data_IF_634361506874
#
_entry.id   IF_634361506874
#
_cell.length_a   1.000
_cell.length_b   1.000
_cell.length_c   1.000
_cell.angle_alpha   90.00
_cell.angle_beta   90.00
_cell.angle_gamma   90.00
#
_symmetry.space_group_name_H-M   'P 1'
#
loop_
_entity.id
_entity.type
_entity.pdbx_description
1 polymer ?
#
# COMPACT_ATOMS: atom_id res chain seq x y z
N UNK A 1 -15.23 4.25 -8.77
CA UNK A 1 -16.31 5.02 -7.17
C UNK A 1 -16.58 4.43 -5.92
N UNK A 2 -16.70 3.83 -5.77
CA UNK A 2 -17.12 2.67 -4.40
C UNK A 2 -15.56 2.72 -3.47
N UNK A 3 -15.22 2.38 -4.05
CA UNK A 3 -13.12 2.37 -3.90
C UNK A 3 -13.24 3.81 -3.67
N UNK A 4 -13.25 5.29 -4.36
CA UNK A 4 -12.83 6.10 -4.11
C UNK A 4 -13.46 7.10 -2.69
N UNK A 5 -15.02 6.72 -2.59
CA UNK A 5 -15.46 6.85 -1.17
C UNK A 5 -15.14 6.17 -0.34
N UNK A 6 -15.16 5.19 -0.26
CA UNK A 6 -14.26 4.65 0.36
C UNK A 6 -13.19 4.78 1.08
N UNK A 7 -11.99 5.03 0.24
CA UNK A 7 -10.57 5.51 0.59
C UNK A 7 -11.16 6.80 0.95
N UNK A 8 -11.97 7.59 0.62
CA UNK A 8 -11.92 8.94 1.34
C UNK A 8 -12.67 9.07 2.62
N UNK A 9 -13.25 8.15 2.95
CA UNK A 9 -13.96 7.57 3.77
C UNK A 9 -12.60 7.27 5.30
N UNK A 10 -12.16 5.84 4.55
CA UNK A 10 -10.91 5.65 5.69
C UNK A 10 -10.03 6.86 5.96
N UNK A 11 -8.95 7.79 4.90
CA UNK A 11 -8.72 8.67 5.00
C UNK A 11 -9.04 9.82 6.01
N UNK A 12 -10.29 9.92 6.42
CA UNK A 12 -10.93 11.07 7.18
C UNK A 12 -11.00 10.18 8.43
N UNK A 13 -11.58 9.20 8.50
CA UNK A 13 -11.71 8.46 9.99
C UNK A 13 -10.23 8.13 10.54
N UNK A 14 -8.98 7.77 9.83
CA UNK A 14 -7.72 7.57 10.24
C UNK A 14 -7.33 9.18 10.51
N UNK A 15 -7.90 10.41 10.41
CA UNK A 15 -7.68 11.28 10.70
C UNK A 15 -6.07 11.56 10.32
N UNK A 16 -5.27 11.93 9.33
CA UNK A 16 -3.78 11.80 8.82
C UNK A 16 -2.66 10.32 9.86
N UNK A 17 -3.69 9.89 10.42
CA UNK A 17 -3.25 8.52 11.04
C UNK A 17 -2.44 7.55 9.73
N UNK A 18 -3.28 7.40 8.56
CA UNK A 18 -3.43 6.59 7.57
C UNK A 18 -3.07 7.06 6.29
N UNK A 19 -2.30 6.51 5.34
CA UNK A 19 -2.01 6.50 4.27
C UNK A 19 -2.79 5.40 3.19
N UNK A 20 -3.60 5.53 1.81
CA UNK A 20 -3.88 4.43 1.10
C UNK A 20 -3.29 4.42 -0.13
N UNK A 21 -2.81 2.88 -0.55
CA UNK A 21 -2.12 2.50 -1.41
C UNK A 21 -3.45 1.79 -2.24
N UNK A 22 -3.03 2.05 -3.63
CA UNK A 22 -4.46 1.74 -4.47
C UNK A 22 -3.16 0.59 -5.47
N UNK A 23 -3.70 -0.72 -5.65
CA UNK A 23 -3.01 -1.30 -6.68
C UNK A 23 -2.86 -0.95 -8.02
N UNK A 24 -1.65 -1.46 -8.64
CA UNK A 24 -1.63 -1.28 -9.98
C UNK A 24 -2.32 -1.69 -11.06
N UNK A 25 -2.67 -3.20 -10.69
CA UNK A 25 -3.17 -4.02 -11.08
C UNK A 25 -4.30 -4.76 -10.51
N UNK A 26 -5.48 -4.94 -10.59
CA UNK A 26 -6.33 -5.54 -10.13
C UNK A 26 -6.11 -7.26 -9.32
N UNK A 27 -5.97 -7.89 -8.86
CA UNK A 27 -5.67 -9.17 -8.52
C UNK A 27 -6.67 -9.43 -6.84
N UNK A 28 -7.70 -8.83 -6.86
CA UNK A 28 -8.84 -9.51 -5.57
C UNK A 28 -8.55 -8.49 -4.56
N UNK A 29 -8.01 -7.52 -4.48
CA UNK A 29 -7.55 -6.35 -3.29
C UNK A 29 -7.67 -4.80 -3.88
N UNK A 30 -8.41 -4.64 -3.27
CA UNK A 30 -9.08 -3.10 -3.85
C UNK A 30 -8.09 -1.54 -3.81
N UNK A 31 -8.15 -1.89 -2.24
CA UNK A 31 -7.34 -1.18 -1.12
C UNK A 31 -6.70 -1.67 -0.24
N UNK A 32 -5.25 -0.54 -0.24
CA UNK A 32 -4.68 -0.73 1.18
C UNK A 32 -4.42 -0.31 2.49
N UNK A 33 -4.89 0.12 3.47
CA UNK A 33 -4.90 0.90 4.40
C UNK A 33 -3.82 0.74 5.08
N UNK A 34 -2.81 1.51 5.11
CA UNK A 34 -1.73 1.14 5.56
C UNK A 34 -1.42 2.72 7.00
N UNK A 35 -0.95 2.12 8.23
CA UNK A 35 -0.72 3.27 9.13
C UNK A 35 0.48 3.98 8.50
N UNK A 36 0.51 5.49 8.63
CA UNK A 36 1.67 6.02 8.62
C UNK A 36 2.96 6.00 9.56
N UNK A 37 3.75 6.05 9.14
CA UNK A 37 5.09 5.81 9.53
C UNK A 37 5.27 4.22 9.88
N UNK A 38 5.01 3.13 9.24
CA UNK A 38 4.85 2.43 9.60
C UNK A 38 4.61 1.48 8.10
N UNK A 39 4.65 0.14 8.67
CA UNK A 39 4.30 -1.24 7.21
C UNK A 39 3.19 -1.93 7.71
N UNK A 40 2.68 -1.78 9.00
CA UNK A 40 1.13 -2.25 9.25
C UNK A 40 0.18 -1.64 8.40
N UNK A 41 -0.16 -2.95 7.51
CA UNK A 41 -1.15 -2.25 6.45
C UNK A 41 -2.24 -3.42 6.18
N UNK A 42 -3.36 -3.06 5.88
CA UNK A 42 -4.75 -3.68 5.71
C UNK A 42 -4.84 -3.66 4.50
N UNK A 43 -4.66 -5.18 3.63
CA UNK A 43 -5.47 -5.39 2.82
C UNK A 43 -7.16 -5.55 2.10
N UNK A 44 -7.85 -4.56 1.87
CA UNK A 44 -9.44 -4.66 1.69
C UNK A 44 -10.15 -4.95 0.50
N UNK A 45 -10.32 -5.74 0.35
CA UNK A 45 -11.56 -6.20 -1.05
C UNK A 45 -12.89 -4.93 -0.91
N UNK A 46 -13.92 -4.59 -1.60
CA UNK A 46 -14.26 -3.55 -1.78
C UNK A 46 -15.66 -4.70 -2.56
N UNK A 47 -17.17 -4.36 -1.79
CA UNK A 47 -17.98 -4.97 -3.04
C UNK A 47 -19.45 -4.14 -2.63
N UNK A 48 -19.59 -3.11 -4.01
CA UNK A 48 -20.77 -2.71 -3.56
C UNK A 48 -22.33 -2.41 -4.05
N UNK A 49 -22.76 -2.10 -3.72
CA UNK A 49 -24.20 -2.01 -4.03
C UNK A 49 -25.01 -0.65 -4.69
N UNK A 50 -25.81 -0.67 -5.55
CA UNK A 50 -26.10 1.01 -5.85
C UNK A 50 -28.08 0.46 -5.51
N UNK A 51 -28.38 -0.10 -5.37
CA UNK A 51 -29.86 -0.70 -4.75
C UNK A 51 -29.66 -1.47 -3.31
N UNK A 52 -30.94 -1.57 -3.03
CA UNK A 52 -31.36 -2.55 -2.06
C UNK A 52 -32.79 -2.90 -2.13
N UNK A 53 -32.82 -4.27 -1.17
CA UNK A 53 -34.41 -3.94 -1.51
C UNK A 53 -35.34 -2.87 -0.58
N UNK A 54 -36.50 -3.18 -0.63
CA UNK A 54 -37.31 -1.86 0.21
C UNK A 54 -36.98 -1.88 1.38
N UNK A 55 -36.42 -2.81 2.19
CA UNK A 55 -36.29 -2.98 3.84
C UNK A 55 -34.91 -3.05 3.93
N UNK A 56 -34.42 -2.36 2.96
CA UNK A 56 -32.72 -2.03 3.26
C UNK A 56 -31.49 -3.02 3.14
N UNK A 57 -32.15 -4.30 2.45
CA UNK A 57 -31.31 -5.45 2.70
C UNK A 57 -30.53 -5.53 1.15
N UNK A 58 -29.48 -5.86 1.20
CA UNK A 58 -28.23 -6.11 0.08
C UNK A 58 -28.01 -8.11 0.27
N UNK A 59 -27.87 -8.18 -1.00
CA UNK A 59 -27.42 -9.76 -1.21
C UNK A 59 -26.86 -9.94 -2.00
N UNK A 60 -25.42 -10.57 -2.22
CA UNK A 60 -24.32 -10.78 -2.99
C UNK A 60 -23.65 -12.38 -3.00
N UNK A 61 -23.63 -12.67 -4.26
CA UNK A 61 -22.77 -14.00 -4.44
C UNK A 61 -21.65 -13.86 -4.92
N UNK A 62 -20.50 -14.54 -3.55
CA UNK A 62 -19.09 -14.41 -4.36
C UNK A 62 -18.46 -15.85 -4.74
N UNK A 63 -17.82 -16.17 -5.84
CA UNK A 63 -16.98 -16.44 -5.82
C UNK A 63 -16.23 -16.97 -5.01
N UNK A 64 -15.78 -18.56 -4.71
CA UNK A 64 -15.26 -18.67 -3.22
C UNK A 64 -13.50 -18.22 -3.79
N UNK A 65 -13.21 -18.56 -5.02
CA UNK A 65 -12.13 -18.42 -5.42
C UNK A 65 -11.87 -16.73 -5.67
N UNK A 66 -12.70 -15.81 -5.05
CA UNK A 66 -12.47 -14.33 -5.91
C UNK A 66 -11.77 -13.60 -3.90
N UNK A 67 -12.44 -14.42 -3.07
CA UNK A 67 -12.81 -14.00 -1.96
C UNK A 67 -11.24 -13.94 -1.19
N UNK A 68 -10.29 -13.06 -0.40
CA UNK A 68 -9.26 -13.33 -0.09
C UNK A 68 -8.93 -14.15 0.65
N UNK A 69 -7.58 -15.01 0.91
CA UNK A 69 -7.20 -15.42 2.21
C UNK A 69 -6.49 -14.72 3.47
N UNK A 70 -6.28 -13.81 2.90
CA UNK A 70 -5.21 -12.69 3.83
C UNK A 70 -5.68 -12.83 4.93
N UNK A 71 -4.91 -13.09 5.76
CA UNK A 71 -5.46 -13.65 7.85
C UNK A 71 -5.68 -11.70 8.30
N UNK A 72 -5.42 -11.09 7.91
CA UNK A 72 -5.88 -9.88 8.31
C UNK A 72 -6.16 -8.85 7.78
N UNK A 73 -6.51 -9.04 6.39
CA UNK A 73 -7.54 -8.44 5.46
C UNK A 73 -9.20 -8.34 5.43
N UNK A 74 -9.42 -7.75 4.99
CA UNK A 74 -11.12 -7.22 5.19
C UNK A 74 -12.09 -7.17 3.82
N UNK A 75 -12.77 -7.62 3.87
CA UNK A 75 -13.88 -7.55 2.71
C UNK A 75 -14.88 -6.08 3.54
N UNK A 76 -14.92 -5.05 2.32
CA UNK A 76 -15.77 -4.09 2.86
C UNK A 76 -16.54 -4.00 1.80
N UNK A 77 -18.30 -4.63 1.99
CA UNK A 77 -19.25 -4.37 1.91
C UNK A 77 -20.19 -2.77 2.16
N UNK A 78 -20.22 -2.25 0.88
CA UNK A 78 -20.21 -0.73 1.08
C UNK A 78 -21.61 -0.57 0.20
N UNK A 79 -22.59 0.34 0.68
CA UNK A 79 -23.85 0.74 -0.27
C UNK A 79 -23.43 2.19 -1.11
N UNK A 80 -24.36 2.68 -2.27
CA UNK A 80 -23.97 3.80 -2.70
C UNK A 80 -25.28 4.13 -3.71
N UNK A 81 -25.90 5.03 -2.31
CA UNK A 81 -27.35 5.45 -3.64
C UNK A 81 -27.05 6.47 -4.41
N UNK A 82 -28.37 6.31 -5.23
CA UNK A 82 -27.84 7.35 -6.16
C UNK A 82 -28.30 8.56 -5.76
N UNK A 83 -27.56 10.17 -6.31
CA UNK A 83 -26.62 9.90 -7.67
C UNK A 83 -25.18 9.49 -7.27
N UNK A 84 -24.73 8.82 -6.32
CA UNK A 84 -23.62 8.04 -6.30
C UNK A 84 -21.94 8.65 -5.83
N UNK A 85 -22.74 9.96 -5.37
CA UNK A 85 -21.71 10.60 -4.49
C UNK A 85 -21.22 10.29 -3.08
N UNK A 86 -21.74 9.88 -2.24
CA UNK A 86 -21.40 9.62 -1.03
C UNK A 86 -21.73 8.10 -1.10
N UNK A 87 -20.87 7.61 0.08
CA UNK A 87 -21.56 6.11 1.01
C UNK A 87 -22.83 6.84 1.74
N UNK A 88 -23.31 5.26 1.91
CA UNK A 88 -24.48 5.21 3.04
C UNK A 88 -23.95 5.36 4.54
N UNK A 89 -24.69 5.80 4.97
CA UNK A 89 -23.64 5.65 6.40
C UNK A 89 -23.31 4.45 7.31
N UNK A 90 -23.70 2.68 6.77
CA UNK A 90 -23.20 2.11 7.58
C UNK A 90 -21.92 1.58 6.07
N UNK A 91 -21.02 0.85 6.95
CA UNK A 91 -19.96 -0.14 5.86
C UNK A 91 -20.07 -1.05 6.81
N UNK A 92 -19.94 -2.41 6.29
CA UNK A 92 -19.30 -3.53 6.79
C UNK A 92 -18.33 -3.85 6.52
N UNK A 93 -17.29 -3.76 7.77
CA UNK A 93 -15.91 -4.35 7.47
C UNK A 93 -15.61 -5.91 8.21
N UNK A 94 -15.94 -6.76 7.54
CA UNK A 94 -15.79 -8.26 7.64
C UNK A 94 -14.08 -8.78 7.58
N UNK A 95 -13.57 -9.34 8.43
CA UNK A 95 -12.19 -10.23 8.20
C UNK A 95 -12.58 -11.16 7.34
N UNK A 96 -11.86 -11.43 6.15
CA UNK A 96 -11.96 -12.52 5.46
C UNK A 96 -11.97 -13.96 5.90
N UNK A 97 -11.22 -14.05 6.94
CA UNK A 97 -11.28 -15.39 7.66
C UNK A 97 -12.82 -15.86 8.52
N UNK A 98 -13.89 -14.63 8.78
CA UNK A 98 -14.72 -14.29 9.78
C UNK A 98 -15.93 -14.80 8.37
N UNK A 99 -15.74 -13.75 7.11
CA UNK A 99 -16.45 -13.57 6.23
C UNK A 99 -16.50 -15.69 5.49
N UNK A 100 -15.79 -15.73 5.17
CA UNK A 100 -14.98 -17.05 4.86
C UNK A 100 -16.10 -18.65 5.23
N UNK A 101 -15.76 -18.06 7.33
CA UNK A 101 -16.13 -19.12 7.79
C UNK A 101 -17.79 -19.28 8.55
N UNK A 102 -18.30 -17.74 8.03
CA UNK A 102 -19.39 -17.58 8.44
C UNK A 102 -20.74 -18.10 7.11
N UNK A 103 -19.87 -17.10 6.24
CA UNK A 103 -20.78 -16.96 4.95
C UNK A 103 -21.55 -18.64 4.65
N UNK A 104 -22.52 -19.04 4.56
CA UNK A 104 -23.34 -19.95 3.52
C UNK A 104 -22.83 -20.02 2.44
N UNK A 105 -22.02 -21.44 1.94
CA UNK A 105 -21.96 -21.91 0.75
C UNK A 105 -23.20 -22.47 -0.46
N UNK A 106 -23.33 -22.13 -1.51
CA UNK A 106 -24.26 -22.75 -2.25
C UNK A 106 -23.68 -22.77 -3.55
N UNK A 107 -24.55 -23.63 -4.54
CA UNK A 107 -23.76 -24.20 -5.69
C UNK A 107 -24.69 -23.09 -6.70
N UNK A 108 -23.67 -21.84 -7.24
CA UNK A 108 -24.93 -21.33 -8.81
C UNK A 108 -23.60 -21.21 -9.26
N UNK A 109 -24.75 -21.37 -10.90
CA UNK A 109 -24.02 -21.81 -11.93
C UNK A 109 -23.35 -23.12 -12.17
N UNK A 110 -23.23 -24.04 -11.16
CA UNK A 110 -22.31 -25.08 -11.36
C UNK A 110 -21.10 -24.83 -10.62
N UNK A 111 -20.91 -23.49 -10.02
CA UNK A 111 -19.44 -22.90 -9.15
C UNK A 111 -19.86 -23.27 -7.62
N UNK A 112 -18.92 -23.18 -6.61
CA UNK A 112 -19.02 -22.95 -5.35
C UNK A 112 -19.15 -21.34 -4.79
N UNK A 113 -20.11 -20.73 -4.23
CA UNK A 113 -20.36 -19.32 -3.92
C UNK A 113 -20.29 -19.07 -2.28
N UNK A 114 -19.81 -17.70 -1.75
CA UNK A 114 -20.10 -17.46 -0.30
C UNK A 114 -21.58 -16.37 -0.71
N UNK A 115 -22.23 -16.07 -0.17
CA UNK A 115 -23.35 -16.24 -0.16
C UNK A 115 -23.37 -14.88 1.12
N UNK A 116 -23.52 -13.41 0.92
CA UNK A 116 -23.90 -12.36 2.07
C UNK A 116 -25.04 -11.76 1.72
N UNK A 117 -25.80 -11.71 2.96
CA UNK A 117 -27.01 -10.68 2.84
C UNK A 117 -26.68 -9.59 4.23
N UNK A 118 -27.01 -8.73 3.98
CA UNK A 118 -26.83 -7.85 4.85
C UNK A 118 -27.63 -6.38 4.91
N UNK A 119 -27.83 -6.26 6.11
CA UNK A 119 -29.08 -5.23 6.30
C UNK A 119 -28.62 -3.52 6.71
N UNK A 120 -28.81 -2.74 5.47
CA UNK A 120 -27.57 -1.36 5.80
C UNK A 120 -28.75 -0.56 6.50
N UNK A 121 -29.99 -0.44 6.43
CA UNK A 121 -31.07 0.73 7.23
C UNK A 121 -31.30 -0.01 8.87
N UNK A 122 -31.68 -1.36 9.10
CA UNK A 122 -31.41 -1.36 10.37
C UNK A 122 -30.59 -2.61 10.52
N UNK A 123 -29.22 -2.62 11.15
CA UNK A 123 -28.54 -3.98 10.96
C UNK A 123 -28.65 -4.55 12.34
N UNK A 124 -29.43 -4.07 13.19
CA UNK A 124 -29.51 -4.83 14.63
C UNK A 124 -30.01 -6.10 14.86
N UNK A 125 -30.31 -6.28 13.82
CA UNK A 125 -30.60 -8.62 13.83
C UNK A 125 -29.89 -9.22 13.01
N UNK A 126 -28.93 -8.43 12.19
CA UNK A 126 -28.19 -9.08 11.43
C UNK A 126 -27.06 -9.64 11.82
N UNK A 127 -26.64 -11.19 10.97
CA UNK A 127 -25.37 -11.59 11.56
C UNK A 127 -23.85 -11.41 11.52
N UNK A 128 -24.02 -9.78 10.93
CA UNK A 128 -22.93 -9.24 10.25
C UNK A 128 -22.80 -8.29 11.21
N UNK A 129 -24.08 -7.57 12.11
CA UNK A 129 -23.92 -7.12 13.14
C UNK A 129 -22.55 -5.79 13.57
N UNK A 130 -21.97 -7.13 13.78
CA UNK A 130 -20.57 -6.61 15.18
C UNK A 130 -19.67 -6.15 14.30
N UNK A 131 -19.90 -5.88 12.69
CA UNK A 131 -19.02 -6.23 11.59
C UNK A 131 -19.48 -4.39 10.68
N UNK A 132 -20.86 -4.29 11.56
CA UNK A 132 -21.26 -2.81 10.56
C UNK A 132 -21.01 -1.97 11.27
N UNK A 133 -20.06 -1.01 10.46
CA UNK A 133 -19.82 0.34 11.38
C UNK A 133 -20.23 1.67 10.44
N UNK A 134 -20.73 2.08 11.31
CA UNK A 134 -20.85 3.63 11.06
C UNK A 134 -20.14 4.47 10.05
N UNK A 135 -20.06 5.38 9.07
CA UNK A 135 -18.88 5.58 8.51
C UNK A 135 -17.99 6.96 9.38
N UNK A 136 -18.99 7.46 10.54
CA UNK A 136 -18.92 8.37 11.08
C UNK A 136 -17.86 7.66 12.46
N UNK A 137 -18.00 6.03 12.45
CA UNK A 137 -17.21 5.48 13.59
C UNK A 137 -15.95 4.61 13.38
N UNK A 138 -15.84 5.20 11.96
CA UNK A 138 -14.84 4.65 11.33
C UNK A 138 -13.33 4.86 12.23
N UNK A 139 -13.08 5.81 12.90
CA UNK A 139 -11.85 6.49 13.96
C UNK A 139 -11.58 4.91 15.05
N UNK A 140 -13.17 4.69 15.18
CA UNK A 140 -12.89 3.72 16.27
C UNK A 140 -12.86 2.27 16.05
N UNK A 141 -13.14 1.91 14.88
CA UNK A 141 -12.56 0.73 14.05
C UNK A 141 -10.81 0.52 13.56
N UNK A 142 -10.28 1.81 13.36
CA UNK A 142 -8.89 1.89 13.33
C UNK A 142 -8.75 1.65 14.94
N UNK A 143 -8.75 2.01 15.65
CA UNK A 143 -8.10 1.63 17.04
C UNK A 143 -8.45 0.76 17.81
N UNK A 144 -8.90 -0.34 17.32
CA UNK A 144 -9.37 -1.68 17.27
C UNK A 144 -8.61 -2.99 16.72
N UNK A 145 -7.83 -1.94 15.41
CA UNK A 145 -6.95 -2.50 14.86
C UNK A 145 -5.73 -3.35 15.53
N UNK A 146 -5.36 -4.36 15.60
CA UNK A 146 -3.99 -4.77 16.30
C UNK A 146 -2.64 -3.81 15.50
N UNK A 147 -2.07 -3.49 17.09
CA UNK A 147 -0.72 -2.85 16.51
C UNK A 147 -1.17 -1.09 16.11
N UNK A 148 -2.17 -0.84 16.07
CA UNK A 148 -2.35 0.67 14.69
C UNK A 148 -2.51 1.90 15.65
N UNK A 149 -2.68 1.28 17.40
CA UNK A 149 -2.48 2.71 18.32
C UNK A 149 -0.95 2.51 19.18
N UNK A 150 -0.34 1.73 18.31
CA UNK A 150 1.00 1.88 18.89
C UNK A 150 2.12 2.78 18.94
N UNK A 151 2.45 3.82 19.68
CA UNK A 151 3.14 4.75 19.27
C UNK A 151 4.19 4.67 18.69
N UNK A 152 4.15 5.56 17.70
CA UNK A 152 5.40 5.62 16.77
C UNK A 152 6.32 6.66 17.06
N UNK A 153 7.47 6.66 17.48
CA UNK A 153 8.36 7.20 17.52
C UNK A 153 8.74 8.26 16.47
N UNK A 154 9.22 9.52 16.64
CA UNK A 154 9.63 9.85 15.38
C UNK A 154 11.32 9.94 15.19
N UNK A 155 11.70 9.59 14.19
CA UNK A 155 12.93 9.37 14.04
C UNK A 155 13.61 10.66 14.42
N UNK A 156 14.67 10.76 15.33
CA UNK A 156 15.41 11.79 15.65
C UNK A 156 14.94 13.54 15.09
N UNK A 157 14.23 14.01 16.17
CA UNK A 157 14.08 15.37 15.60
C UNK A 157 15.09 16.44 16.09
N UNK A 158 15.92 16.97 15.59
CA UNK A 158 16.71 18.17 15.69
C UNK A 158 16.10 19.49 14.29
N UNK A 159 15.89 20.52 14.74
CA UNK A 159 15.35 21.54 14.23
C UNK A 159 16.48 22.25 13.66
N UNK A 160 16.70 22.07 11.93
CA UNK A 160 17.32 22.70 11.83
C UNK A 160 16.20 22.91 10.47
N UNK A 161 16.00 24.16 9.97
CA UNK A 161 16.00 24.54 9.13
C UNK A 161 16.30 24.50 7.80
N UNK A 162 16.12 23.32 7.25
CA UNK A 162 16.92 23.11 5.90
C UNK A 162 16.01 23.57 4.58
N UNK A 163 16.59 24.14 3.93
CA UNK A 163 16.16 24.51 2.62
C UNK A 163 16.09 23.60 2.06
N UNK A 164 14.41 23.86 1.65
CA UNK A 164 13.80 22.70 0.28
C UNK A 164 14.57 23.34 -1.01
N UNK A 165 15.37 21.71 -1.09
CA UNK A 165 16.05 21.58 -1.78
C UNK A 165 15.29 20.96 -3.04
N UNK A 166 15.01 22.24 -4.20
CA UNK A 166 14.14 21.68 -5.71
C UNK A 166 15.36 20.87 -6.04
N UNK A 167 14.28 19.10 -6.20
CA UNK A 167 15.37 18.50 -6.88
C UNK A 167 14.72 17.24 -7.82
N UNK A 168 14.01 17.42 -7.72
CA UNK A 168 13.26 15.96 -8.62
C UNK A 168 12.12 17.08 -9.73
N UNK A 169 12.00 16.80 -11.18
CA UNK A 169 10.81 17.23 -11.72
C UNK A 169 10.13 16.14 -11.35
N UNK A 170 8.27 16.05 -11.33
CA UNK A 170 7.40 15.53 -10.46
C UNK A 170 7.28 14.41 -12.25
N UNK A 171 7.88 14.39 -13.21
CA UNK A 171 7.82 13.25 -13.66
C UNK A 171 9.00 12.54 -13.73
N UNK A 172 10.20 12.72 -13.66
CA UNK A 172 11.22 11.67 -13.67
C UNK A 172 10.98 10.80 -12.39
N UNK A 173 10.22 11.56 -11.18
CA UNK A 173 9.60 10.80 -10.00
C UNK A 173 8.82 9.38 -10.53
N UNK A 174 7.70 10.12 -11.46
CA UNK A 174 6.84 9.02 -12.06
C UNK A 174 7.27 7.53 -12.48
N UNK A 175 8.34 8.27 -13.74
CA UNK A 175 8.94 7.38 -14.32
C UNK A 175 9.63 6.54 -13.80
N UNK A 176 10.51 6.89 -12.38
CA UNK A 176 11.33 5.82 -12.01
C UNK A 176 10.18 5.28 -11.07
N UNK A 177 9.57 5.31 -10.48
CA UNK A 177 8.17 4.32 -9.90
C UNK A 177 7.43 3.75 -10.68
N UNK A 178 7.48 4.06 -12.21
CA UNK A 178 6.62 2.98 -13.22
C UNK A 178 7.69 1.75 -13.53
N UNK A 179 8.90 2.10 -13.44
CA UNK A 179 10.50 1.49 -14.28
C UNK A 179 10.27 0.38 -12.85
N UNK A 180 10.63 1.02 -11.44
CA UNK A 180 11.08 -0.13 -10.55
C UNK A 180 9.16 -0.90 -10.56
N UNK A 181 7.91 -0.55 -10.27
CA UNK A 181 6.68 -1.61 -10.57
C UNK A 181 7.25 -2.67 -11.55
N UNK A 182 7.37 -1.87 -12.90
CA UNK A 182 7.69 -3.28 -13.79
C UNK A 182 8.79 -3.76 -13.88
N UNK A 183 10.11 -3.59 -13.37
CA UNK A 183 11.09 -4.84 -12.77
C UNK A 183 10.52 -5.58 -11.59
N UNK A 184 9.44 -5.00 -10.26
CA UNK A 184 9.49 -5.65 -9.68
C UNK A 184 8.38 -6.93 -10.31
N UNK A 185 7.18 -6.52 -10.91
CA UNK A 185 6.45 -7.19 -11.84
C UNK A 185 7.22 -8.67 -12.65
N UNK A 186 8.49 -7.89 -13.49
CA UNK A 186 8.96 -8.63 -14.31
C UNK A 186 9.48 -9.90 -13.88
N UNK A 187 10.09 -9.77 -12.43
CA UNK A 187 10.93 -10.88 -11.23
C UNK A 187 9.68 -11.69 -10.81
N UNK A 188 8.50 -11.45 -10.96
CA UNK A 188 7.41 -11.96 -10.13
C UNK A 188 6.98 -13.03 -10.86
N UNK A 189 6.60 -14.35 -10.42
CA UNK A 189 5.98 -14.89 -11.29
C UNK A 189 4.01 -14.18 -11.25
N UNK A 190 3.71 -14.56 -12.55
CA UNK A 190 2.59 -13.68 -13.17
C UNK A 190 1.17 -14.18 -12.54
N UNK A 191 0.49 -12.91 -11.86
CA UNK A 191 -0.64 -12.84 -10.43
C UNK A 191 0.09 -13.29 -9.09
N UNK A 192 1.52 -13.29 -9.18
CA UNK A 192 1.75 -14.01 -7.68
C UNK A 192 2.01 -12.53 -6.71
N UNK A 193 2.12 -11.49 -7.01
CA UNK A 193 2.62 -10.33 -6.39
C UNK A 193 1.20 -9.12 -6.84
N UNK A 194 0.64 -8.44 -5.57
CA UNK A 194 0.56 -6.98 -6.01
C UNK A 194 1.09 -5.88 -5.63
N UNK A 195 1.45 -5.07 -6.57
CA UNK A 195 1.81 -4.05 -6.61
C UNK A 195 1.09 -2.48 -6.62
N UNK A 196 1.24 -1.87 -5.22
CA UNK A 196 0.20 -0.63 -5.00
C UNK A 196 1.26 0.33 -4.87
N UNK A 197 0.41 1.53 -5.25
CA UNK A 197 0.88 2.67 -4.91
C UNK A 197 0.13 3.83 -3.95
N UNK A 198 1.06 4.06 -2.95
CA UNK A 198 0.60 4.81 -1.43
C UNK A 198 0.30 6.36 -1.89
N UNK A 199 -0.74 6.59 -2.27
CA UNK A 199 -1.51 7.63 -2.24
C UNK A 199 -2.51 8.93 -1.58
N UNK A 200 -2.82 10.08 -0.75
CA UNK A 200 -1.83 10.48 -0.63
C UNK A 200 -0.36 10.29 -0.13
N UNK A 201 0.83 10.59 -0.74
CA UNK A 201 2.14 9.95 0.01
C UNK A 201 2.58 11.38 1.75
N UNK A 202 1.85 10.61 2.61
CA UNK A 202 2.21 11.31 3.87
C UNK A 202 2.98 10.67 4.60
N UNK A 203 4.08 9.80 3.99
CA UNK A 203 5.12 9.93 4.38
C UNK A 203 6.38 9.38 3.46
N UNK A 204 7.48 8.12 3.42
CA UNK A 204 8.27 7.64 2.87
C UNK A 204 7.58 6.81 1.85
N UNK A 205 7.21 5.93 1.74
CA UNK A 205 6.12 4.69 0.94
C UNK A 205 6.24 4.97 -0.49
N UNK A 206 6.72 4.81 -1.19
CA UNK A 206 6.21 5.27 -2.69
C UNK A 206 5.54 3.94 -2.73
N UNK A 207 5.86 2.72 -3.05
CA UNK A 207 4.79 1.79 -3.50
C UNK A 207 5.05 0.39 -2.14
N UNK A 208 4.01 -0.08 -2.17
CA UNK A 208 3.86 -1.54 -1.59
C UNK A 208 4.00 -2.87 -2.22
N UNK A 209 4.57 -3.84 -1.88
CA UNK A 209 4.33 -5.11 -2.95
C UNK A 209 4.34 -6.08 -1.62
N UNK A 210 2.63 -6.85 -1.93
CA UNK A 210 2.33 -8.08 -1.38
C UNK A 210 2.40 -9.23 -2.28
N UNK A 211 3.50 -10.01 -1.67
CA UNK A 211 3.11 -11.64 -2.20
C UNK A 211 1.61 -12.17 -1.36
N UNK A 212 1.15 -12.67 -2.72
CA UNK A 212 -0.02 -13.14 -2.51
C UNK A 212 -0.12 -14.85 -1.72
N UNK A 213 1.06 -14.80 -1.97
CA UNK A 213 0.72 -16.19 -1.24
C UNK A 213 1.38 -16.43 0.10
N UNK A 214 2.47 -15.71 0.41
CA UNK A 214 3.27 -15.94 2.00
C UNK A 214 2.39 -14.67 2.61
N UNK A 215 1.62 -13.95 2.00
CA UNK A 215 0.36 -13.15 2.68
C UNK A 215 1.53 -11.83 3.36
N UNK A 216 2.26 -11.36 2.62
CA UNK A 216 3.43 -10.87 3.59
C UNK A 216 3.35 -9.30 2.42
N UNK A 217 3.51 -8.45 3.42
CA UNK A 217 3.68 -6.75 2.36
C UNK A 217 5.13 -6.32 3.10
N UNK A 218 5.96 -5.33 1.77
CA UNK A 218 6.66 -4.57 1.54
C UNK A 218 6.94 -3.32 1.44
N UNK A 219 7.40 -2.61 1.58
CA UNK A 219 7.45 -1.12 1.51
C UNK A 219 8.56 -0.76 0.04
N UNK A 220 8.35 0.25 -0.47
CA UNK A 220 9.62 0.64 -1.56
C UNK A 220 9.91 2.08 -1.51
N UNK A 221 10.65 2.90 -1.00
CA UNK A 221 10.96 4.45 -0.97
C UNK A 221 11.55 4.52 -2.40
N UNK A 222 11.06 4.76 -3.76
CA UNK A 222 11.46 5.46 -4.59
C UNK A 222 11.96 6.96 -4.83
N UNK A 223 13.13 6.68 -5.39
CA UNK A 223 14.44 8.14 -5.56
C UNK A 223 14.60 8.25 -7.19
N UNK A 224 14.28 9.05 -8.10
CA UNK A 224 14.96 9.28 -9.61
C UNK A 224 15.92 10.07 -8.82
N UNK A 225 16.75 9.67 -9.43
CA UNK A 225 18.15 10.83 -9.86
C UNK A 225 18.88 10.14 -11.08
N UNK A 226 19.60 11.87 -11.64
CA UNK A 226 19.60 12.26 -12.56
C UNK A 226 21.16 11.80 -12.16
N UNK A 227 22.40 11.39 -13.21
CA UNK A 227 23.67 11.63 -12.85
C UNK A 227 24.12 12.54 -13.64
N UNK A 228 24.90 13.83 -12.75
CA UNK A 228 25.32 15.00 -13.11
C UNK A 228 26.73 14.55 -14.01
N UNK A 229 26.93 15.90 -15.13
CA UNK A 229 28.09 15.73 -15.58
C UNK A 229 29.11 15.32 -14.59
N UNK A 230 29.49 15.71 -13.60
CA UNK A 230 30.50 15.57 -12.50
C UNK A 230 30.92 13.92 -11.87
N UNK A 231 29.77 13.56 -12.80
CA UNK A 231 29.61 12.05 -12.51
C UNK A 231 29.32 11.64 -10.55
N UNK A 232 28.60 12.88 -10.83
CA UNK A 232 27.25 12.45 -9.00
C UNK A 232 26.41 12.65 -8.94
N UNK A 233 25.27 12.07 -8.27
CA UNK A 233 24.44 11.99 -7.44
C UNK A 233 24.07 13.01 -6.28
N UNK A 234 23.12 14.04 -5.88
CA UNK A 234 22.48 13.85 -4.87
C UNK A 234 21.15 13.39 -4.39
N UNK A 235 21.48 12.90 -3.18
CA UNK A 235 20.18 12.01 -2.95
C UNK A 235 20.03 12.24 -1.69
N UNK A 236 18.44 12.54 -1.38
CA UNK A 236 17.95 13.41 0.12
C UNK A 236 16.86 12.44 0.41
N UNK A 237 16.96 12.20 1.65
CA UNK A 237 15.27 11.37 2.19
C UNK A 237 14.86 12.23 3.05
N UNK A 238 13.53 12.79 3.51
CA UNK A 238 13.35 13.30 4.29
C UNK A 238 13.21 13.16 5.60
N UNK A 239 13.90 13.43 6.40
CA UNK A 239 14.04 12.88 8.32
C UNK A 239 12.70 13.04 8.64
N UNK A 240 11.63 14.46 8.31
CA UNK A 240 10.52 13.96 9.12
C UNK A 240 9.67 13.06 8.43
N UNK A 241 9.60 12.22 7.15
CA UNK A 241 8.57 11.81 6.66
C UNK A 241 9.62 10.16 6.87
N UNK A 242 10.46 10.27 7.27
CA UNK A 242 11.04 8.90 7.45
C UNK A 242 10.91 7.97 8.51
N UNK A 243 10.99 6.61 7.86
CA UNK A 243 10.51 5.94 9.35
C UNK A 243 11.60 4.69 8.79
N UNK A 244 12.06 3.49 9.72
CA UNK A 244 13.07 2.23 9.31
C UNK A 244 11.64 1.61 9.54
N UNK A 245 12.26 0.00 8.91
CA UNK A 245 11.46 -1.25 9.10
C UNK A 245 12.35 -2.14 8.10
N UNK A 246 12.11 -3.03 8.75
CA UNK A 246 13.10 -4.56 8.15
C UNK A 246 12.94 -4.50 6.58
N UNK A 247 11.33 -4.22 6.55
CA UNK A 247 10.82 -4.58 4.97
C UNK A 247 10.67 -3.43 3.83
N UNK A 248 11.62 -2.42 4.84
CA UNK A 248 11.28 -1.42 3.90
C UNK A 248 12.72 -0.99 2.85
N UNK A 249 12.78 -0.82 1.91
CA UNK A 249 13.76 -0.83 1.11
C UNK A 249 13.67 0.92 0.54
N UNK A 250 14.86 1.92 0.82
CA UNK A 250 15.03 2.66 -0.28
C UNK A 250 16.01 2.15 -1.91
N UNK A 251 14.91 2.80 -2.67
CA UNK A 251 15.43 1.96 -3.75
C UNK A 251 15.79 3.94 -4.52
N UNK A 252 17.20 3.80 -5.14
CA UNK A 252 17.73 4.76 -5.69
C UNK A 252 17.89 4.08 -7.55
N UNK A 253 16.87 4.73 -8.22
CA UNK A 253 16.64 5.13 -9.68
C UNK A 253 17.66 5.91 -10.24
N UNK A 254 18.76 5.57 -11.06
CA UNK A 254 20.09 6.27 -12.06
C UNK A 254 19.27 6.48 -13.26
N UNK A 255 19.20 7.94 -13.61
CA UNK A 255 18.95 8.07 -14.98
C UNK A 255 20.29 8.76 -15.63
N UNK A 256 20.62 8.13 -16.79
CA UNK A 256 21.82 8.79 -17.70
C UNK A 256 20.90 10.02 -18.30
N UNK A 257 21.74 10.86 -19.22
CA UNK A 257 21.69 12.11 -19.99
C UNK A 257 20.68 11.89 -20.73
N UNK A 258 20.15 10.58 -21.32
CA UNK A 258 18.81 10.64 -22.19
C UNK A 258 17.58 9.71 -21.46
N UNK A 259 17.76 10.07 -20.37
CA UNK A 259 16.84 9.39 -19.28
C UNK A 259 16.49 8.25 -19.02
N UNK A 260 17.28 7.22 -19.29
CA UNK A 260 17.11 5.71 -19.21
C UNK A 260 17.88 5.65 -18.08
N UNK A 261 16.88 4.11 -17.39
CA UNK A 261 17.49 3.75 -16.28
C UNK A 261 18.88 3.44 -16.35
N UNK A 262 19.77 3.63 -15.69
CA UNK A 262 21.69 3.14 -15.51
C UNK A 262 21.93 1.73 -15.53
N UNK A 263 22.89 1.27 -16.24
CA UNK A 263 23.21 -0.72 -15.45
C UNK A 263 23.12 -0.70 -13.86
N UNK A 264 23.18 0.27 -13.67
CA UNK A 264 22.79 -0.36 -12.02
C UNK A 264 21.81 0.86 -11.23
N UNK A 265 21.41 0.39 -9.95
CA UNK A 265 20.80 1.31 -8.81
C UNK A 265 21.37 1.06 -7.61
N UNK A 266 20.60 1.72 -6.48
CA UNK A 266 21.13 1.86 -5.19
C UNK A 266 19.64 1.00 -4.45
N UNK A 267 19.70 0.26 -3.55
CA UNK A 267 19.06 -1.11 -2.95
C UNK A 267 19.71 -0.53 -1.57
N UNK A 268 18.93 0.11 -0.71
CA UNK A 268 19.57 0.81 0.67
C UNK A 268 18.25 0.11 1.63
N UNK A 269 18.58 -0.62 2.01
CA UNK A 269 17.30 -1.22 3.44
C UNK A 269 17.21 0.03 4.35
N UNK A 270 16.12 0.38 4.76
CA UNK A 270 15.91 1.64 5.55
C UNK A 270 16.64 1.40 6.65
N UNK A 271 16.70 1.03 7.17
CA UNK A 271 17.59 0.73 8.74
C UNK A 271 19.06 1.14 8.47
N UNK A 272 19.12 1.41 7.57
CA UNK A 272 21.05 1.73 7.14
C UNK A 272 21.24 3.28 6.66
N UNK A 273 19.93 3.88 6.66
CA UNK A 273 19.68 5.07 6.27
C UNK A 273 20.24 5.89 7.20
N UNK A 274 20.04 5.80 8.87
CA UNK A 274 20.01 6.79 9.88
C UNK A 274 21.67 6.50 9.74
N UNK A 275 22.36 5.37 9.51
CA UNK A 275 23.97 5.18 9.49
C UNK A 275 24.89 6.01 7.98
N UNK A 276 24.07 6.13 6.83
CA UNK A 276 24.14 6.65 5.72
C UNK A 276 23.66 8.41 6.44
N UNK A 277 23.38 8.90 6.72
CA UNK A 277 23.07 9.83 6.41
C UNK A 277 21.41 10.57 5.68
N UNK A 278 20.94 11.31 6.20
CA UNK A 278 19.72 11.85 5.26
C UNK A 278 20.31 12.62 3.97
N UNK A 279 21.06 12.85 3.84
CA UNK A 279 21.36 13.95 2.63
C UNK A 279 22.85 13.59 2.37
N UNK A 280 23.22 13.59 1.32
CA UNK A 280 24.72 13.24 0.65
C UNK A 280 24.90 12.92 -0.49
N UNK A 281 26.06 13.34 -1.07
CA UNK A 281 26.40 13.61 -2.68
C UNK A 281 27.58 12.38 -2.67
N UNK A 282 26.63 11.15 -3.85
CA UNK A 282 27.53 10.22 -3.88
C UNK A 282 28.32 10.37 -5.16
N UNK A 283 29.27 10.21 -5.49
CA UNK A 283 30.39 10.60 -6.03
C UNK A 283 30.85 8.82 -7.26
N UNK A 284 30.45 9.04 -8.40
CA UNK A 284 30.54 7.35 -8.79
C UNK A 284 31.79 6.91 -10.02
N UNK A 285 32.33 7.96 -9.82
CA UNK A 285 33.84 7.88 -10.36
C UNK A 285 34.84 6.88 -9.28
N UNK A 286 34.28 7.27 -8.17
CA UNK A 286 34.74 5.98 -7.38
C UNK A 286 33.46 5.65 -6.11
N UNK A 287 32.61 5.18 -6.99
CA UNK A 287 31.71 4.71 -6.12
C UNK A 287 32.02 4.92 -4.58
N UNK A 288 31.57 5.42 -3.49
CA UNK A 288 32.37 5.74 -2.41
C UNK A 288 31.73 4.11 -1.79
N UNK A 289 33.48 3.59 -1.07
CA UNK A 289 33.26 2.45 -0.47
C UNK A 289 31.62 2.08 0.09
N UNK A 290 31.25 2.73 0.64
CA UNK A 290 30.20 3.30 1.62
C UNK A 290 28.94 2.52 1.33
N UNK A 291 28.78 2.73 -0.67
CA UNK A 291 27.51 2.48 -1.49
C UNK A 291 27.72 1.32 -1.69
N UNK A 292 29.06 0.71 -1.79
CA UNK A 292 29.19 -0.24 -2.71
C UNK A 292 28.14 -1.78 -2.58
N UNK A 293 28.08 -1.65 -1.01
CA UNK A 293 27.14 -2.66 -0.73
C UNK A 293 25.65 -2.80 -1.11
N UNK A 294 25.43 -1.44 -1.40
CA UNK A 294 24.06 -1.08 -2.05
C UNK A 294 23.35 -0.93 -3.54
N UNK A 295 24.52 -1.42 -4.44
CA UNK A 295 24.57 -1.23 -5.80
C UNK A 295 24.39 -2.72 -6.61
N UNK A 296 23.21 -2.62 -7.23
CA UNK A 296 22.46 -3.61 -7.50
C UNK A 296 21.98 -3.52 -9.13
N UNK A 297 22.55 -4.87 -10.09
CA UNK A 297 21.88 -4.59 -11.44
C UNK A 297 20.94 -3.71 -11.65
N UNK A 298 21.12 -2.81 -12.70
CA UNK A 298 19.26 -2.60 -12.82
C UNK A 298 18.11 -3.83 -13.30
N UNK A 299 18.81 -4.45 -14.13
CA UNK A 299 17.93 -5.95 -14.77
C UNK A 299 17.55 -6.76 -13.48
N UNK A 300 18.34 -6.33 -12.82
CA UNK A 300 18.34 -7.78 -11.20
C UNK A 300 17.01 -6.85 -10.06
N UNK A 301 17.23 -6.15 -10.37
CA UNK A 301 16.97 -5.09 -8.96
C UNK A 301 15.03 -5.75 -8.25
N UNK A 302 14.69 -6.26 -9.17
CA UNK A 302 13.05 -6.50 -8.88
C UNK A 302 13.53 -8.03 -8.00
N UNK A 303 14.24 -8.65 -8.60
CA UNK A 303 15.01 -10.19 -7.91
C UNK A 303 15.35 -10.24 -6.78
N UNK A 304 16.65 -9.29 -6.56
CA UNK A 304 17.11 -8.80 -5.41
C UNK A 304 16.18 -8.06 -4.27
N UNK A 305 15.42 -7.13 -4.52
CA UNK A 305 14.69 -6.96 -3.81
C UNK A 305 13.18 -8.05 -2.99
N UNK A 306 12.91 -8.81 -4.11
CA UNK A 306 11.78 -9.89 -3.35
C UNK A 306 12.34 -10.93 -2.98
N UNK A 307 13.96 -11.32 -2.78
CA UNK A 307 14.64 -12.02 -2.30
C UNK A 307 14.98 -11.58 -1.14
N UNK A 308 15.71 -10.12 -1.01
CA UNK A 308 15.58 -9.42 0.67
C UNK A 308 14.45 -9.33 1.73
N UNK A 309 13.33 -9.22 0.96
CA UNK A 309 11.75 -8.79 1.54
C UNK A 309 10.87 -10.19 1.83
N UNK A 310 11.33 -10.66 1.20
CA UNK A 310 10.41 -12.14 1.29
C UNK A 310 10.81 -13.34 1.52
N UNK A 311 11.99 -13.63 1.05
CA UNK A 311 13.36 -14.96 1.17
C UNK A 311 12.69 -15.67 0.37
N UNK A 312 12.82 -15.74 -0.67
CA UNK A 312 12.86 -16.57 -2.33
C UNK A 312 12.93 -17.81 -1.77
#
# INVERSE_FOLDING_TARGET
MAEDLLAVAFAAGASGRATIARPLADLGIDLYLRRRRTLLTVPVQVKSFNQLTQDGIASLELPIDAVSDHPNGYLAVVHLPAPFTQLYGTVFLIPFAEFRKRSPRALSHGKEVFQFVGNFADPGDDHWLEYAIAVDGLGSWFDAIPGWSNIVLPVGRELGEVLIAHGESPWRGDLGRLWVAGEIERAARAGALVIAEDRPRLDTVTLLVHDLRKQQIAGVHVRTQKITPANTVHFEVSRSTFFVDEKLYVLVVLLTDDERPHEFCLLIPSTDIPHLGYSETITFRHLTKRFAPYVVPSEQVGAVLLDKVFGS
#
